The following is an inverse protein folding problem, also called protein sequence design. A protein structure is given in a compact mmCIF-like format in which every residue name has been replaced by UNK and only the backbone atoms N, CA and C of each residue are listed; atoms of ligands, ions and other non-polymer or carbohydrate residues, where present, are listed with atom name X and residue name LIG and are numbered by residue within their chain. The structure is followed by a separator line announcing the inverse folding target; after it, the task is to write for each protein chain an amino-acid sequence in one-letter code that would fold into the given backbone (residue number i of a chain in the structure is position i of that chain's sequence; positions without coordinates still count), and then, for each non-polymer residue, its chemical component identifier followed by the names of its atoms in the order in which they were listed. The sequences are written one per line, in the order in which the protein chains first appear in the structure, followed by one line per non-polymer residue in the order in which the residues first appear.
data_IF_132395092747
#
_entry.id   IF_132395092747
#
_cell.length_a   1.000
_cell.length_b   1.000
_cell.length_c   1.000
_cell.angle_alpha   90.00
_cell.angle_beta   90.00
_cell.angle_gamma   90.00
#
_symmetry.space_group_name_H-M   'P 1'
#
loop_
_entity.id
_entity.type
_entity.pdbx_description
1 polymer ?
#
# COMPACT_ATOMS: atom_id res chain seq x y z
N UNK A 1 0.76 -26.79 14.62
CA UNK A 1 0.87 -25.24 14.53
C UNK A 1 1.53 -24.64 15.45
N UNK A 2 2.22 -25.26 16.53
CA UNK A 2 3.28 -25.01 17.61
C UNK A 2 4.97 -25.04 17.25
N UNK A 3 5.26 -25.86 16.27
CA UNK A 3 6.26 -26.13 15.42
C UNK A 3 6.94 -25.08 14.95
N UNK A 4 6.16 -24.36 14.03
CA UNK A 4 6.66 -23.20 13.53
C UNK A 4 7.22 -21.67 14.54
N UNK A 5 6.24 -21.75 15.18
CA UNK A 5 5.69 -20.71 16.05
C UNK A 5 7.02 -20.62 17.29
N UNK A 6 7.52 -21.52 17.70
CA UNK A 6 8.40 -22.18 18.57
C UNK A 6 9.64 -22.08 18.03
N UNK A 7 10.19 -22.27 16.93
CA UNK A 7 11.42 -21.99 15.68
C UNK A 7 11.78 -20.78 15.60
N UNK A 8 10.54 -19.84 15.64
CA UNK A 8 10.93 -18.67 15.11
C UNK A 8 11.36 -17.21 16.18
N UNK A 9 11.24 -18.14 17.35
CA UNK A 9 11.79 -17.19 18.82
C UNK A 9 13.00 -17.19 18.94
N UNK A 10 13.97 -17.90 18.26
CA UNK A 10 15.45 -17.80 18.44
C UNK A 10 15.87 -16.93 17.35
N UNK A 11 16.29 -16.12 17.37
CA UNK A 11 17.42 -14.76 16.30
C UNK A 11 18.00 -15.61 15.63
N UNK A 12 19.08 -17.11 16.15
CA UNK A 12 19.32 -17.52 15.51
C UNK A 12 19.16 -18.47 14.11
N UNK A 13 17.71 -19.04 14.46
CA UNK A 13 16.85 -20.06 14.00
C UNK A 13 16.36 -19.13 12.19
N UNK A 14 15.67 -17.71 12.64
CA UNK A 14 15.40 -17.02 11.69
C UNK A 14 16.51 -16.72 10.51
N UNK A 15 17.29 -16.70 10.91
CA UNK A 15 18.40 -16.62 9.66
C UNK A 15 18.86 -18.03 9.37
N UNK A 16 18.90 -18.75 9.65
CA UNK A 16 19.06 -20.13 9.27
C UNK A 16 18.12 -20.78 8.25
N UNK A 17 16.24 -20.22 8.81
CA UNK A 17 15.16 -20.90 8.05
C UNK A 17 15.15 -20.15 6.94
N UNK A 18 15.88 -18.90 6.71
CA UNK A 18 16.06 -18.31 5.48
C UNK A 18 16.82 -18.69 4.73
N UNK A 19 17.93 -19.16 5.36
CA UNK A 19 19.10 -20.02 4.45
C UNK A 19 18.70 -21.14 4.11
N UNK A 20 17.80 -22.27 4.90
CA UNK A 20 16.95 -23.37 4.50
C UNK A 20 16.14 -23.05 3.51
N UNK A 21 16.61 -22.08 2.05
CA UNK A 21 15.25 -22.59 1.45
C UNK A 21 13.69 -22.16 1.53
N UNK A 22 13.21 -21.77 3.00
CA UNK A 22 11.96 -21.63 3.09
C UNK A 22 11.41 -20.72 2.52
N UNK A 23 11.76 -19.61 2.16
CA UNK A 23 11.25 -18.78 1.41
C UNK A 23 10.29 -19.02 0.23
N UNK A 24 10.73 -19.71 -0.59
CA UNK A 24 9.91 -20.39 -1.61
C UNK A 24 8.49 -20.82 -1.68
N UNK A 25 8.75 -21.80 -0.85
CA UNK A 25 7.68 -22.29 -0.30
C UNK A 25 6.75 -21.42 0.44
N UNK A 26 7.19 -20.61 1.21
CA UNK A 26 6.28 -19.68 1.93
C UNK A 26 5.73 -19.10 0.92
N UNK A 27 6.31 -18.44 -0.46
CA UNK A 27 5.35 -17.63 -1.56
C UNK A 27 4.66 -18.52 -2.28
N UNK A 28 4.95 -19.83 -2.43
CA UNK A 28 3.98 -20.80 -2.99
C UNK A 28 2.92 -20.78 -1.90
N UNK A 29 2.97 -21.11 -0.66
CA UNK A 29 1.82 -21.17 0.06
C UNK A 29 1.05 -19.55 0.04
N UNK A 30 1.48 -18.90 -0.02
CA UNK A 30 0.94 -17.18 0.00
C UNK A 30 0.26 -16.89 -1.14
N UNK A 31 0.51 -17.62 -2.31
CA UNK A 31 -0.03 -17.51 -3.82
C UNK A 31 -1.68 -18.58 -3.91
N UNK A 32 -1.25 -19.80 -3.07
CA UNK A 32 -2.27 -20.85 -3.92
C UNK A 32 -2.75 -21.46 -2.55
N UNK A 33 -2.39 -20.80 -1.08
CA UNK A 33 -2.82 -21.65 -0.14
C UNK A 33 -4.62 -21.19 0.07
N UNK A 34 -4.91 -22.15 1.14
CA UNK A 34 -6.61 -21.13 1.74
C UNK A 34 -5.98 -19.82 2.87
N UNK A 35 -7.28 -18.98 2.95
CA UNK A 35 -7.21 -17.80 3.26
C UNK A 35 -6.19 -17.73 5.20
N UNK A 36 -6.14 -18.77 5.59
CA UNK A 36 -5.62 -19.27 6.93
C UNK A 36 -4.37 -19.26 6.28
N UNK A 37 -3.82 -20.36 5.55
CA UNK A 37 -2.48 -20.88 4.83
C UNK A 37 -1.64 -19.62 4.26
N UNK A 38 -2.64 -18.46 3.57
CA UNK A 38 -2.08 -17.48 3.34
C UNK A 38 -1.59 -16.64 4.61
N UNK A 39 -2.70 -16.33 5.22
CA UNK A 39 -1.77 -15.43 7.08
C UNK A 39 -1.01 -15.70 7.62
N UNK A 40 -1.29 -17.05 7.88
CA UNK A 40 0.03 -17.63 8.54
C UNK A 40 1.54 -17.83 7.65
N UNK A 41 1.64 -17.89 6.38
CA UNK A 41 2.54 -17.65 5.54
C UNK A 41 3.10 -16.15 5.18
N UNK A 42 2.11 -15.31 5.17
CA UNK A 42 2.33 -13.75 5.66
C UNK A 42 3.25 -13.18 7.01
N UNK A 43 2.76 -13.54 7.94
CA UNK A 43 3.25 -13.74 9.66
C UNK A 43 4.33 -14.41 9.37
N UNK A 44 4.56 -15.37 8.84
CA UNK A 44 5.74 -15.96 8.90
C UNK A 44 7.26 -14.93 8.27
N UNK A 45 6.61 -14.67 6.62
CA UNK A 45 7.53 -14.03 6.32
C UNK A 45 7.80 -12.20 6.75
N UNK A 46 6.74 -12.00 7.23
CA UNK A 46 6.93 -10.54 8.38
C UNK A 46 8.03 -11.18 9.32
N UNK A 47 7.97 -12.54 10.24
CA UNK A 47 8.48 -12.64 11.63
C UNK A 47 10.00 -12.64 11.06
N UNK A 48 10.16 -13.81 9.52
CA UNK A 48 11.55 -13.16 9.22
C UNK A 48 12.43 -11.96 8.79
N UNK A 49 11.45 -11.13 8.29
CA UNK A 49 11.70 -9.72 7.70
C UNK A 49 11.91 -8.87 8.81
N UNK A 50 12.11 -8.92 9.94
CA UNK A 50 12.57 -8.22 11.00
C UNK A 50 13.98 -8.42 11.06
N UNK A 51 14.62 -9.64 10.74
CA UNK A 51 16.18 -9.89 10.37
C UNK A 51 16.30 -8.67 9.16
N UNK A 52 17.05 -7.74 8.84
CA UNK A 52 17.72 -7.11 7.81
C UNK A 52 18.04 -7.87 6.94
N UNK A 53 18.96 -8.66 6.98
CA UNK A 53 19.32 -10.33 6.05
C UNK A 53 18.96 -10.25 5.28
N UNK A 54 17.54 -11.08 5.55
CA UNK A 54 16.82 -11.38 4.96
C UNK A 54 15.49 -10.69 3.96
N UNK A 55 15.51 -9.36 4.32
CA UNK A 55 14.55 -8.76 3.46
C UNK A 55 15.15 -8.26 2.58
N UNK A 56 16.48 -8.40 1.88
CA UNK A 56 16.61 -8.60 0.37
C UNK A 56 16.62 -9.84 -0.07
N UNK A 57 16.85 -10.71 0.58
CA UNK A 57 16.22 -12.39 0.02
C UNK A 57 14.65 -12.67 -0.44
N UNK A 58 14.18 -11.89 0.81
CA UNK A 58 12.55 -12.28 0.64
C UNK A 58 12.04 -11.35 -0.64
N UNK A 59 12.29 -10.42 -0.86
CA UNK A 59 11.77 -9.63 -1.79
C UNK A 59 12.10 -9.45 -3.27
N UNK A 60 13.59 -10.40 -3.21
CA UNK A 60 13.67 -10.83 -4.89
C UNK A 60 13.57 -12.33 -4.80
N UNK A 61 12.72 -13.31 -4.16
CA UNK A 61 12.20 -14.12 -4.48
C UNK A 61 10.84 -14.01 -4.90
N UNK A 62 10.21 -12.66 -5.11
CA UNK A 62 9.40 -12.54 -5.66
C UNK A 62 8.14 -12.38 -4.87
N UNK A 63 7.95 -12.53 -3.30
CA UNK A 63 6.82 -12.70 -1.96
C UNK A 63 5.87 -10.89 -2.64
N UNK A 64 6.56 -9.28 -2.47
CA UNK A 64 5.83 -8.66 -2.99
C UNK A 64 4.81 -8.84 -3.51
N UNK A 65 4.25 -8.83 -4.77
CA UNK A 65 3.45 -9.04 -5.50
C UNK A 65 2.11 -9.73 -4.26
N UNK A 66 1.98 -11.06 -4.24
CA UNK A 66 1.60 -11.83 -3.49
C UNK A 66 1.01 -11.45 -2.00
N UNK A 67 1.75 -10.77 -1.72
CA UNK A 67 1.86 -9.89 -0.34
C UNK A 67 0.61 -8.36 -0.26
N UNK A 68 1.06 -8.07 -1.60
CA UNK A 68 0.20 -6.74 -1.51
C UNK A 68 -1.47 -7.40 -2.59
N UNK A 69 -1.64 -8.56 -2.98
CA UNK A 69 -2.63 -8.81 -3.35
C UNK A 69 -3.14 -9.34 -2.21
N UNK A 70 -3.07 -10.06 -1.37
CA UNK A 70 -3.39 -10.25 -0.06
C UNK A 70 -3.69 -8.94 0.75
N UNK A 71 -2.70 -8.08 0.39
CA UNK A 71 -3.59 -6.94 1.08
C UNK A 71 -5.07 -6.11 0.38
N UNK A 72 -4.84 -6.61 -0.84
CA UNK A 72 -6.49 -6.22 -1.43
C UNK A 72 -7.24 -7.56 -0.85
N UNK A 73 -7.29 -8.29 -1.24
CA UNK A 73 -8.47 -9.47 -1.13
C UNK A 73 -8.13 -10.25 0.29
N UNK A 74 -7.72 -10.09 1.07
CA UNK A 74 -7.53 -11.36 2.31
C UNK A 74 -8.21 -10.76 3.53
N UNK A 75 -8.38 -11.31 4.15
CA UNK A 75 -9.34 -11.48 5.33
C UNK A 75 -8.78 -10.29 6.36
N UNK A 76 -9.29 -9.51 7.41
CA UNK A 76 -8.55 -8.99 8.40
C UNK A 76 -6.94 -9.11 8.47
N UNK A 77 -6.89 -9.46 9.37
CA UNK A 77 -5.62 -10.75 9.85
C UNK A 77 -4.78 -10.77 8.47
N UNK A 78 -5.37 -11.62 7.37
CA UNK A 78 -4.28 -11.22 6.04
C UNK A 78 -3.78 -10.12 5.66
N UNK A 79 -4.84 -8.72 5.65
CA UNK A 79 -4.31 -7.85 5.40
C UNK A 79 -3.07 -7.09 6.72
N UNK A 80 -3.24 -7.35 8.03
CA UNK A 80 -2.86 -6.91 8.69
C UNK A 80 -1.23 -7.65 8.68
N UNK A 81 -1.20 -8.99 8.56
CA UNK A 81 0.34 -9.76 8.41
C UNK A 81 0.62 -9.42 6.95
N UNK A 82 0.45 -8.71 6.08
CA UNK A 82 0.92 -8.57 4.58
C UNK A 82 1.16 -7.16 5.04
N UNK A 83 0.45 -6.17 6.05
CA UNK A 83 0.86 -4.73 5.57
C UNK A 83 2.31 -4.56 6.96
N UNK A 84 2.22 -5.40 7.87
CA UNK A 84 3.59 -5.30 8.73
C UNK A 84 5.00 -6.47 7.77
N UNK A 85 4.06 -7.08 7.08
CA UNK A 85 5.45 -8.02 5.95
C UNK A 85 6.14 -6.58 5.29
N UNK A 86 5.02 -6.20 4.44
CA UNK A 86 5.73 -4.91 3.42
C UNK A 86 6.56 -3.64 4.08
N UNK A 87 5.63 -3.45 5.23
CA UNK A 87 6.52 -1.95 5.90
C UNK A 87 8.14 -2.73 6.45
N UNK A 88 8.04 -3.50 6.46
CA UNK A 88 9.37 -4.09 7.13
C UNK A 88 10.23 -4.73 6.42
N UNK A 89 9.78 -5.42 5.13
CA UNK A 89 10.42 -5.23 3.56
C UNK A 89 10.51 -3.97 2.92
N UNK A 90 9.89 -3.27 3.17
CA UNK A 90 10.30 -1.38 2.64
C UNK A 90 11.84 -0.82 3.14
N UNK A 91 12.11 -1.24 4.24
CA UNK A 91 13.37 -0.93 5.09
C UNK A 91 14.59 -1.19 4.49
N UNK A 92 14.50 -2.36 3.41
CA UNK A 92 15.53 -2.54 2.30
C UNK A 92 15.17 -1.57 0.97
N UNK A 93 16.33 -1.03 0.63
CA UNK A 93 16.25 -0.03 -0.72
C UNK A 93 15.82 -0.44 -2.26
N UNK A 94 15.92 -1.76 -2.58
CA UNK A 94 15.73 -2.24 -3.59
C UNK A 94 14.52 -2.79 -3.87
N UNK A 95 13.66 -3.36 -2.35
CA UNK A 95 12.51 -3.32 -2.08
C UNK A 95 11.45 -2.53 -1.90
N UNK A 96 11.78 -1.24 -2.06
CA UNK A 96 10.98 -0.04 -1.69
C UNK A 96 10.51 0.41 -3.47
N UNK A 97 11.66 -0.08 -4.95
CA UNK A 97 11.02 0.20 -6.37
C UNK A 97 9.80 -1.28 -6.30
N UNK A 98 10.20 -2.49 -5.99
CA UNK A 98 9.59 -3.25 -6.10
C UNK A 98 8.01 -3.55 -5.63
N UNK A 99 8.23 -2.92 -4.42
CA UNK A 99 6.51 -2.13 -3.75
C UNK A 99 5.90 -1.23 -4.42
N UNK A 100 6.64 -0.65 -4.68
CA UNK A 100 5.74 0.45 -6.20
C UNK A 100 5.50 0.00 -6.75
N UNK A 101 6.21 -0.83 -7.88
CA UNK A 101 6.16 -1.56 -9.18
C UNK A 101 4.78 -2.51 -8.86
N UNK A 102 4.46 -2.96 -7.44
CA UNK A 102 3.09 -4.16 -7.68
C UNK A 102 1.55 -3.13 -7.28
N UNK A 103 2.34 -1.74 -7.02
CA UNK A 103 0.53 -1.02 -7.06
C UNK A 103 0.26 -0.79 -5.44
N UNK A 104 1.57 -0.65 -4.95
CA UNK A 104 1.21 -0.19 -3.94
C UNK A 104 0.38 1.35 -3.05
N UNK A 105 1.35 2.37 -4.11
CA UNK A 105 0.77 3.41 -4.30
C UNK A 105 -0.77 3.51 -4.29
N UNK A 106 -1.32 3.15 -5.42
CA UNK A 106 -3.08 3.29 -6.00
C UNK A 106 -3.89 2.18 -4.36
N UNK A 107 -3.17 1.58 -3.76
CA UNK A 107 -3.65 0.92 -2.39
C UNK A 107 -3.99 2.27 -1.44
N UNK A 108 -2.28 2.49 -1.17
CA UNK A 108 -2.40 3.36 0.06
C UNK A 108 -3.19 4.84 -0.64
N UNK A 109 -3.69 5.24 -1.93
CA UNK A 109 -4.49 6.36 -2.37
C UNK A 109 -5.90 6.08 -2.14
N UNK A 110 -6.45 5.03 -2.25
CA UNK A 110 -7.57 3.95 -2.13
C UNK A 110 -7.89 4.58 -0.36
N UNK A 111 -7.02 3.84 0.35
CA UNK A 111 -7.53 4.27 1.83
C UNK A 111 -6.70 6.13 2.26
N UNK A 112 -5.96 6.47 1.60
CA UNK A 112 -6.41 8.24 1.87
C UNK A 112 -7.86 8.47 1.52
N UNK A 113 -8.15 7.97 0.54
CA UNK A 113 -9.63 8.57 -0.48
C UNK A 113 -10.91 8.14 0.88
N UNK A 114 -10.89 6.92 0.78
CA UNK A 114 -11.76 6.10 2.38
C UNK A 114 -11.88 7.24 3.27
N UNK A 115 -10.30 7.66 3.85
CA UNK A 115 -10.62 7.96 5.16
C UNK A 115 -10.74 9.78 5.04
N UNK A 116 -11.05 10.16 3.71
CA UNK A 116 -11.23 11.61 3.29
C UNK A 116 -12.96 11.80 3.36
N UNK A 117 -13.51 10.74 3.81
CA UNK A 117 -14.86 10.46 3.74
C UNK A 117 -15.65 10.83 5.05
N UNK A 118 -14.57 10.76 6.20
CA UNK A 118 -14.70 11.66 7.62
C UNK A 118 -13.85 12.67 7.89
N UNK A 119 -14.87 13.88 8.91
CA UNK A 119 -13.96 14.77 9.31
C UNK A 119 -12.51 14.84 10.01
N UNK A 120 -12.30 13.56 10.24
CA UNK A 120 -11.24 13.42 11.27
C UNK A 120 -10.18 12.54 9.85
N UNK A 121 -10.57 12.16 8.96
CA UNK A 121 -9.50 11.71 7.98
C UNK A 121 -9.53 12.58 7.34
N UNK A 122 -10.03 13.86 6.50
CA UNK A 122 -9.90 14.87 5.53
C UNK A 122 -8.46 15.85 6.90
N UNK A 123 -9.04 16.20 8.04
CA UNK A 123 -8.46 16.73 8.82
C UNK A 123 -6.91 16.20 8.46
N UNK A 124 -6.50 15.08 9.30
CA UNK A 124 -5.21 14.28 9.01
C UNK A 124 -4.35 14.22 7.92
N UNK A 125 -5.40 13.73 6.83
CA UNK A 125 -4.70 13.95 5.58
C UNK A 125 -4.37 15.68 5.15
N UNK A 126 -4.87 16.63 5.60
CA UNK A 126 -4.95 17.78 4.79
C UNK A 126 -2.96 18.24 5.87
N UNK A 127 -3.40 17.89 6.88
CA UNK A 127 -2.13 17.80 8.04
C UNK A 127 -0.75 17.32 7.63
N UNK A 128 -1.23 16.09 7.80
CA UNK A 128 0.06 15.10 7.35
C UNK A 128 0.57 15.26 6.14
N UNK A 129 0.24 16.55 5.19
CA UNK A 129 0.85 16.74 4.00
C UNK A 129 0.32 15.58 2.32
N UNK A 130 -0.65 14.97 3.02
CA UNK A 130 -1.11 14.76 2.46
C UNK A 130 -1.51 14.90 1.05
N UNK A 131 -2.19 16.38 1.19
CA UNK A 131 -2.28 17.34 0.11
C UNK A 131 -1.44 16.90 -1.68
N UNK A 132 -0.26 17.55 -1.43
CA UNK A 132 0.84 17.43 -2.28
C UNK A 132 0.95 16.49 -2.84
N UNK A 133 0.91 14.84 -2.31
CA UNK A 133 1.33 13.91 -2.68
C UNK A 133 -0.01 13.14 -3.52
N UNK A 134 -1.44 13.81 -3.13
CA UNK A 134 -2.34 13.39 -3.91
C UNK A 134 -2.84 13.97 -5.29
N UNK A 135 -2.34 15.70 -5.33
CA UNK A 135 -1.60 15.79 -6.54
C UNK A 135 -0.96 15.43 -7.08
N UNK A 136 0.02 15.20 -6.99
CA UNK A 136 1.81 14.09 -7.38
C UNK A 136 0.96 12.84 -8.08
N UNK A 137 -0.11 12.08 -7.36
CA UNK A 137 -0.11 11.04 -8.35
C UNK A 137 -1.90 11.24 -9.18
N UNK A 138 -2.14 12.59 -8.76
CA UNK A 138 -3.70 12.90 -10.15
C UNK A 138 -2.37 13.04 -11.53
N UNK A 139 -1.36 13.84 -11.40
CA UNK A 139 -0.18 14.18 -12.29
C UNK A 139 0.52 12.78 -13.00
N UNK A 140 0.56 11.70 -12.32
CA UNK A 140 1.72 10.78 -12.08
C UNK A 140 1.24 9.19 -12.24
N UNK A 141 0.20 9.27 -11.34
CA UNK A 141 -0.34 7.98 -10.69
C UNK A 141 -0.69 7.26 -12.37
N UNK A 142 -1.41 5.85 -11.62
CA UNK A 142 -1.87 4.81 -12.78
C UNK A 142 -3.29 5.59 -13.02
N UNK A 143 -4.30 5.30 -14.13
CA UNK A 143 -5.18 5.86 -14.12
C UNK A 143 -6.58 5.72 -12.40
N UNK A 144 -6.23 3.97 -11.84
CA UNK A 144 -7.27 4.42 -10.64
C UNK A 144 -6.74 4.98 -9.84
N UNK A 145 -5.15 5.15 -9.81
CA UNK A 145 -4.31 6.38 -8.64
C UNK A 145 -5.07 8.09 -8.52
N UNK A 146 -5.03 7.91 -10.27
CA UNK A 146 -5.78 9.75 -10.32
C UNK A 146 -7.16 9.64 -10.09
N UNK A 147 -8.17 8.42 -10.06
CA UNK A 147 -9.52 8.58 -10.08
C UNK A 147 -9.60 8.92 -8.11
N UNK A 148 -9.03 7.87 -7.61
CA UNK A 148 -9.13 7.80 -6.50
C UNK A 148 -8.43 8.87 -5.96
N UNK A 149 -7.22 9.55 -6.28
CA UNK A 149 -6.26 10.99 -5.68
C UNK A 149 -7.63 11.96 -6.33
N UNK A 150 -7.79 12.37 -7.32
CA UNK A 150 -8.81 13.40 -7.33
C UNK A 150 -10.45 13.17 -6.23
N UNK A 151 -10.91 12.06 -6.35
CA UNK A 151 -12.07 12.17 -5.32
C UNK A 151 -11.60 12.74 -4.06
N UNK A 152 -10.48 11.61 -3.07
CA UNK A 152 -9.72 12.61 -2.26
C UNK A 152 -9.78 14.23 -2.12
N UNK A 153 -9.08 14.37 -2.84
CA UNK A 153 -9.02 16.39 -3.23
C UNK A 153 -10.37 16.93 -2.81
N UNK A 154 -11.18 16.27 -3.81
CA UNK A 154 -12.43 16.77 -3.70
C UNK A 154 -13.04 16.89 -2.21
N UNK A 155 -13.13 15.48 -1.54
CA UNK A 155 -13.55 16.06 -0.24
C UNK A 155 -12.87 16.38 0.34
N UNK A 156 -11.22 16.89 0.61
CA UNK A 156 -11.19 18.06 1.53
C UNK A 156 -11.38 19.39 0.96
N UNK A 157 -11.67 19.31 -0.09
CA UNK A 157 -11.94 20.77 -0.71
C UNK A 157 -13.78 21.02 -0.20
N UNK A 158 -14.20 20.37 -0.30
CA UNK A 158 -16.02 20.39 -0.16
C UNK A 158 -15.81 20.79 1.38
N UNK A 159 -14.95 20.57 2.06
CA UNK A 159 -15.53 20.46 3.45
C UNK A 159 -14.15 22.06 4.37
N UNK A 160 -13.38 22.44 3.50
CA UNK A 160 -12.44 23.30 4.01
C UNK A 160 -11.95 24.34 2.79
N UNK A 161 -12.41 25.22 3.26
CA UNK A 161 -11.93 26.48 2.05
C UNK A 161 -9.95 26.29 2.21
N UNK A 162 -9.58 26.42 3.44
CA UNK A 162 -8.18 26.18 3.40
C UNK A 162 -7.49 25.08 3.00
N UNK A 163 -7.96 23.87 3.38
CA UNK A 163 -7.33 22.96 2.06
C UNK A 163 -7.77 22.96 0.51
N UNK A 164 -8.68 24.03 0.32
CA UNK A 164 -8.86 23.66 -1.08
C UNK A 164 -7.88 25.15 -1.63
N UNK A 165 -7.56 26.07 -1.07
CA UNK A 165 -6.84 26.91 -1.24
C UNK A 165 -5.25 26.29 -1.28
N UNK A 166 -5.14 25.41 -0.39
CA UNK A 166 -4.10 24.67 -0.53
C UNK A 166 -3.63 23.81 -1.59
N UNK A 167 -4.50 23.18 -1.86
CA UNK A 167 -4.73 22.54 -3.68
C UNK A 167 -4.37 22.76 -4.75
N UNK A 168 -5.19 24.37 -4.99
CA UNK A 168 -5.06 25.56 -5.80
C UNK A 168 -3.48 25.83 -5.85
N UNK A 169 -2.88 26.32 -4.53
CA UNK A 169 -1.49 26.38 -4.48
C UNK A 169 -0.49 25.26 -5.12
N UNK A 170 -0.71 24.17 -4.53
CA UNK A 170 -0.34 22.87 -5.43
C UNK A 170 -0.31 22.54 -6.62
N UNK A 171 -1.04 23.29 -7.42
CA UNK A 171 -1.17 23.00 -8.49
C UNK A 171 -1.76 21.71 -9.24
N UNK A 172 -2.90 21.75 -8.57
CA UNK A 172 -4.01 20.80 -9.06
C UNK A 172 -4.86 20.84 -10.05
N UNK A 173 -5.26 21.77 -10.74
CA UNK A 173 -5.57 22.55 -11.63
C UNK A 173 -5.24 21.35 -12.78
N UNK A 174 -4.34 21.82 -13.96
CA UNK A 174 -3.79 21.31 -15.08
C UNK A 174 -3.84 19.98 -14.79
N UNK A 175 -3.59 19.64 -13.98
CA UNK A 175 -3.72 17.92 -13.78
C UNK A 175 -5.27 16.82 -13.52
N UNK A 176 -5.76 17.80 -12.54
CA UNK A 176 -7.12 17.85 -12.77
C UNK A 176 -8.09 17.60 -14.23
N UNK A 177 -7.63 18.65 -15.02
CA UNK A 177 -8.56 18.92 -15.94
C UNK A 177 -7.34 17.97 -17.41
N UNK A 178 -7.06 17.20 -17.24
CA UNK A 178 -6.20 16.61 -18.18
C UNK A 178 -6.40 14.78 -17.84
N UNK A 179 -6.84 14.91 -16.23
CA UNK A 179 -7.60 13.55 -15.91
C UNK A 179 -9.03 13.63 -16.32
N UNK A 180 -9.69 14.69 -16.30
CA UNK A 180 -11.36 14.71 -16.80
C UNK A 180 -11.35 14.65 -18.40
N UNK A 181 -10.50 14.89 -19.18
CA UNK A 181 -10.51 14.49 -20.63
C UNK A 181 -10.34 13.25 -20.77
N UNK A 182 -9.40 12.55 -20.21
CA UNK A 182 -8.95 11.07 -20.43
C UNK A 182 -9.76 9.98 -19.53
N UNK A 183 -10.10 10.44 -18.34
CA UNK A 183 -10.51 9.22 -17.57
C UNK A 183 -11.85 8.88 -17.70
N UNK A 184 -12.24 8.12 -16.70
CA UNK A 184 -13.66 6.71 -17.06
C UNK A 184 -14.50 7.93 -16.26
N UNK A 185 -15.84 7.71 -16.58
CA UNK A 185 -16.70 8.44 -16.60
C UNK A 185 -16.95 8.99 -14.93
N UNK A 186 -16.50 8.07 -14.06
CA UNK A 186 -16.23 8.52 -13.00
C UNK A 186 -15.12 9.73 -12.64
N UNK A 187 -14.61 9.86 -13.48
CA UNK A 187 -13.09 10.74 -13.29
C UNK A 187 -13.79 12.10 -13.65
N UNK A 188 -14.92 11.95 -14.58
CA UNK A 188 -15.49 12.80 -15.14
C UNK A 188 -16.31 14.40 -14.02
N UNK A 189 -16.92 13.35 -13.13
CA UNK A 189 -17.92 13.62 -12.35
C UNK A 189 -17.30 14.47 -11.24
N UNK A 190 -16.19 14.17 -10.97
CA UNK A 190 -15.32 14.70 -9.91
C UNK A 190 -14.87 16.26 -9.91
N UNK A 191 -14.95 16.59 -10.93
CA UNK A 191 -14.38 17.76 -11.87
C UNK A 191 -15.51 19.53 -11.98
N UNK A 192 -16.86 18.86 -11.69
CA UNK A 192 -17.48 20.12 -11.89
C UNK A 192 -17.95 20.39 -10.76
N UNK A 193 -16.84 20.32 -9.85
CA UNK A 193 -17.32 20.97 -8.23
C UNK A 193 -15.57 21.61 -8.15
N UNK A 194 -15.00 21.97 -8.90
CA UNK A 194 -13.54 22.83 -8.56
C UNK A 194 -13.72 23.98 -9.69
#
# INVERSE_FOLDING_TARGET
MLLLHFLSNIYNNKTAIANANAVEPLIHVLETGSPVAKENSAATLFSLSVIEVNRARIGRFGSIQPLVDLLGNGTPRGKKDATSALFNLSLFHENKARIVQAGMVDKAVVLLANLATIPEGRTANAQEGGIPRLVEVVELGSARGKEHAAAALLYLCTCSSKSCSVVLQEGAVPPLVASSRSGTPRAKENVYCF
#
